data_IF_714367138746
#
_entry.id   IF_714367138746
#
_cell.length_a   1.000
_cell.length_b   1.000
_cell.length_c   1.000
_cell.angle_alpha   90.00
_cell.angle_beta   90.00
_cell.angle_gamma   90.00
#
_symmetry.space_group_name_H-M   'P 1'
#
loop_
_entity.id
_entity.type
_entity.pdbx_description
1 polymer ?
#
# COMPACT_ATOMS: atom_id res chain seq x y z
N UNK A 1 6.01 8.00 21.51
CA UNK A 1 4.91 8.04 20.89
C UNK A 1 5.84 7.20 19.59
N UNK A 2 4.50 6.08 19.26
CA UNK A 2 4.21 5.64 18.52
C UNK A 2 4.31 6.56 16.97
N UNK A 3 5.09 5.81 15.71
CA UNK A 3 4.16 6.73 14.28
C UNK A 3 4.67 5.44 13.92
N UNK A 4 3.60 5.25 12.49
CA UNK A 4 3.26 4.23 11.21
C UNK A 4 3.57 4.96 9.93
N UNK A 5 4.55 4.35 9.57
CA UNK A 5 4.62 4.99 7.94
C UNK A 5 3.98 3.77 7.06
N UNK A 6 3.21 3.75 6.63
CA UNK A 6 2.52 3.37 5.31
C UNK A 6 3.03 3.87 4.35
N UNK A 7 4.77 2.68 3.43
CA UNK A 7 4.52 3.31 2.13
C UNK A 7 4.11 2.44 1.37
N UNK A 8 3.36 2.84 -0.15
CA UNK A 8 3.25 1.84 -1.14
C UNK A 8 4.39 1.14 -1.62
N UNK A 9 4.52 -0.11 -2.60
CA UNK A 9 5.70 -0.24 -3.10
C UNK A 9 6.08 1.00 -4.42
N UNK A 10 7.53 0.59 -4.67
CA UNK A 10 7.86 0.77 -5.90
C UNK A 10 7.03 0.69 -7.12
N UNK A 11 6.98 1.70 -8.40
CA UNK A 11 6.83 0.88 -9.76
C UNK A 11 6.86 0.04 -10.25
N UNK A 12 6.42 -1.18 -10.84
CA UNK A 12 5.85 -2.11 -11.56
C UNK A 12 5.79 -2.07 -13.16
N UNK A 13 5.84 -2.83 -13.46
CA UNK A 13 5.97 -3.08 -15.84
C UNK A 13 4.32 -2.78 -15.23
N UNK A 14 3.38 -3.78 -14.39
CA UNK A 14 1.63 -4.06 -14.47
C UNK A 14 1.34 -2.56 -13.90
N UNK A 15 2.12 -2.03 -13.55
CA UNK A 15 1.53 -0.70 -13.10
C UNK A 15 1.39 0.61 -14.49
N UNK A 16 2.30 0.24 -15.31
CA UNK A 16 2.51 1.08 -16.28
C UNK A 16 1.24 0.69 -17.37
N UNK A 17 1.17 -0.50 -17.81
CA UNK A 17 0.57 -1.49 -19.17
C UNK A 17 -1.37 -1.23 -18.01
N UNK A 18 -1.51 -0.73 -16.75
CA UNK A 18 -2.77 -0.79 -16.27
C UNK A 18 -3.48 -2.36 -16.15
N UNK A 19 -2.61 -3.43 -15.54
CA UNK A 19 -2.93 -4.54 -15.21
C UNK A 19 -3.59 -4.66 -13.69
N UNK A 20 -4.58 -5.42 -13.59
CA UNK A 20 -5.34 -5.76 -11.91
C UNK A 20 -4.03 -7.14 -11.98
N UNK A 21 -3.50 -6.60 -10.83
CA UNK A 21 -2.07 -6.69 -10.28
C UNK A 21 -2.18 -8.25 -9.37
N UNK A 22 -3.03 -7.65 -8.46
CA UNK A 22 -3.29 -8.51 -6.71
C UNK A 22 -2.26 -9.13 -6.54
N UNK A 23 -1.96 -10.37 -6.45
CA UNK A 23 -0.99 -11.22 -6.23
C UNK A 23 -0.16 -11.97 -6.79
N UNK A 24 -0.42 -11.55 -8.10
CA UNK A 24 0.83 -12.12 -9.18
C UNK A 24 2.41 -10.95 -8.78
N UNK A 25 3.21 -12.17 -8.37
CA UNK A 25 4.34 -11.65 -7.85
C UNK A 25 5.65 -11.30 -8.84
N UNK A 26 5.42 -9.89 -9.07
CA UNK A 26 6.13 -9.07 -10.13
C UNK A 26 7.42 -8.06 -9.20
N UNK A 27 8.81 -7.83 -9.99
CA UNK A 27 9.63 -7.19 -9.73
C UNK A 27 9.68 -5.87 -9.95
N UNK A 28 10.20 -4.43 -9.13
CA UNK A 28 10.23 -3.26 -9.53
C UNK A 28 11.06 -3.10 -11.21
N UNK A 29 10.22 -2.14 -11.65
CA UNK A 29 11.12 -1.54 -12.90
C UNK A 29 11.99 -0.80 -12.59
N UNK A 30 12.37 -0.09 -13.46
CA UNK A 30 13.69 0.51 -13.32
C UNK A 30 13.26 1.92 -12.10
N UNK A 31 12.34 2.77 -12.93
CA UNK A 31 11.58 3.22 -12.20
C UNK A 31 11.02 3.22 -10.66
N UNK A 32 10.69 1.84 -10.75
CA UNK A 32 10.70 1.78 -8.94
C UNK A 32 11.53 1.49 -8.14
N UNK A 33 12.68 0.97 -8.87
CA UNK A 33 13.88 0.72 -8.23
C UNK A 33 14.42 2.17 -7.87
N UNK A 34 14.69 2.85 -8.70
CA UNK A 34 14.88 4.71 -8.28
C UNK A 34 14.03 5.39 -7.43
N UNK A 35 12.39 5.40 -7.29
CA UNK A 35 11.61 5.84 -6.37
C UNK A 35 12.14 5.03 -5.04
N UNK A 36 11.94 3.54 -4.73
CA UNK A 36 12.51 2.98 -3.78
C UNK A 36 13.76 3.97 -2.59
N UNK A 37 14.87 3.90 -3.87
CA UNK A 37 16.11 4.57 -3.29
C UNK A 37 15.95 5.95 -2.79
N UNK A 38 15.35 6.94 -3.67
CA UNK A 38 14.44 8.16 -3.34
C UNK A 38 13.91 8.05 -1.73
N UNK A 39 13.27 7.18 -1.98
CA UNK A 39 12.19 7.03 -0.78
C UNK A 39 13.19 6.64 0.70
N UNK A 40 14.12 5.92 0.26
CA UNK A 40 15.17 5.51 1.35
C UNK A 40 15.61 6.43 2.00
N UNK A 41 16.35 7.61 1.09
CA UNK A 41 17.06 8.43 1.09
C UNK A 41 16.70 9.57 2.15
N UNK A 42 14.94 9.64 2.12
CA UNK A 42 14.13 10.52 2.41
C UNK A 42 14.13 10.30 3.99
N UNK A 43 13.99 8.83 4.02
CA UNK A 43 13.89 8.32 5.43
C UNK A 43 14.73 8.44 6.32
N UNK A 44 16.12 8.38 5.65
CA UNK A 44 17.42 7.95 6.18
C UNK A 44 17.67 9.45 7.01
N UNK A 45 16.70 10.30 7.38
CA UNK A 45 17.03 11.31 8.02
C UNK A 45 16.36 11.37 9.35
N UNK A 46 15.32 10.67 9.48
CA UNK A 46 14.59 9.75 10.60
C UNK A 46 14.86 8.78 11.74
N UNK A 47 14.97 8.62 12.40
CA UNK A 47 15.49 7.37 13.46
C UNK A 47 14.06 5.99 12.87
N UNK A 48 14.04 4.97 12.26
CA UNK A 48 13.50 3.94 11.88
C UNK A 48 13.25 2.57 13.05
N UNK A 49 12.53 2.08 13.50
CA UNK A 49 12.81 0.98 14.71
C UNK A 49 12.56 -0.19 14.20
N UNK A 50 11.49 -0.49 13.07
CA UNK A 50 11.42 -1.45 12.20
C UNK A 50 11.11 -1.32 10.54
N UNK A 51 11.22 -2.09 9.68
CA UNK A 51 10.39 -2.19 8.96
C UNK A 51 9.68 -3.76 8.21
N UNK A 52 8.43 -3.62 8.22
CA UNK A 52 8.01 -4.95 7.83
C UNK A 52 6.91 -4.81 6.48
N UNK A 53 6.94 -5.73 5.68
CA UNK A 53 6.65 -5.69 4.10
C UNK A 53 5.93 -6.80 3.99
N UNK A 54 4.78 -6.61 3.27
CA UNK A 54 4.28 -7.60 2.17
C UNK A 54 5.09 -8.92 1.65
N UNK A 55 4.67 -9.86 1.38
CA UNK A 55 6.05 -10.74 1.05
C UNK A 55 5.97 -10.86 -0.55
N UNK A 56 5.09 -10.12 -1.06
CA UNK A 56 5.32 -9.65 -2.62
C UNK A 56 6.69 -9.09 -2.87
N UNK A 57 7.57 -9.48 -3.72
CA UNK A 57 9.13 -9.00 -4.59
C UNK A 57 9.04 -7.35 -4.32
N UNK A 58 7.96 -6.88 -5.30
CA UNK A 58 7.69 -5.72 -5.18
C UNK A 58 7.75 -4.77 -4.08
N UNK A 59 7.18 -5.05 -2.52
CA UNK A 59 7.05 -4.55 -1.73
C UNK A 59 8.48 -4.83 -0.09
N UNK A 60 8.46 -5.89 -0.62
CA UNK A 60 10.06 -6.82 0.02
C UNK A 60 11.11 -5.57 -1.03
N UNK A 61 11.57 -5.30 -2.01
CA UNK A 61 12.99 -5.20 -2.17
C UNK A 61 12.51 -3.34 -2.48
N UNK A 62 11.29 -2.36 -1.89
CA UNK A 62 11.33 -1.48 -1.62
C UNK A 62 11.47 -1.37 -0.10
N UNK A 63 11.45 -2.26 0.58
CA UNK A 63 11.47 -2.43 2.35
C UNK A 63 12.69 -2.37 2.69
N UNK A 64 13.49 -3.66 1.99
CA UNK A 64 14.80 -3.91 1.71
C UNK A 64 15.45 -2.53 1.83
N UNK A 65 15.45 -1.81 0.28
CA UNK A 65 16.47 -0.86 0.01
C UNK A 65 15.79 0.51 1.49
N UNK A 66 14.60 0.34 1.58
CA UNK A 66 14.64 1.40 3.57
C UNK A 66 15.49 0.89 4.84
N UNK A 67 15.35 -0.87 4.67
CA UNK A 67 16.05 -1.26 5.72
C UNK A 67 17.39 -1.40 5.69
N UNK A 68 17.84 -0.82 4.29
CA UNK A 68 19.72 -0.92 4.53
C UNK A 68 19.92 0.62 5.19
N UNK A 69 19.66 1.56 5.03
CA UNK A 69 19.75 2.55 5.03
C UNK A 69 19.59 2.68 6.98
N UNK A 70 19.20 1.99 7.56
CA UNK A 70 19.00 1.76 8.70
C UNK A 70 19.69 1.08 9.48
N UNK A 71 20.33 -0.33 8.57
CA UNK A 71 20.85 -1.22 9.38
C UNK A 71 19.99 -2.46 10.05
N UNK A 72 18.66 -2.28 9.70
CA UNK A 72 17.87 -2.96 10.32
C UNK A 72 17.59 -4.51 9.11
N UNK A 73 16.72 -5.33 9.58
CA UNK A 73 16.26 -6.61 8.99
C UNK A 73 14.52 -6.24 8.30
N UNK A 74 14.39 -7.01 7.25
CA UNK A 74 12.40 -6.64 7.07
C UNK A 74 12.04 -7.37 7.67
N UNK A 75 10.94 -7.58 8.57
CA UNK A 75 10.08 -8.19 8.64
C UNK A 75 8.68 -8.81 7.86
N UNK A 76 8.79 -10.11 7.58
CA UNK A 76 7.46 -10.58 6.91
C UNK A 76 6.05 -10.08 7.41
N UNK A 77 5.25 -9.55 6.93
CA UNK A 77 4.05 -9.93 7.71
C UNK A 77 3.03 -10.14 6.19
N UNK A 78 2.44 -11.70 5.94
CA UNK A 78 1.66 -11.68 5.41
C UNK A 78 0.43 -11.22 5.21
N UNK A 79 -0.62 -10.85 6.42
CA UNK A 79 -1.35 -9.88 6.06
C UNK A 79 -1.22 -8.39 5.20
N UNK A 80 0.05 -8.12 5.49
CA UNK A 80 0.19 -7.00 4.35
C UNK A 80 -0.20 -7.17 2.66
N UNK A 81 -0.23 -8.76 2.26
CA UNK A 81 -0.59 -8.83 0.70
C UNK A 81 -1.39 -7.87 -0.02
N UNK A 82 -0.99 -7.80 -1.02
CA UNK A 82 -2.16 -7.13 -1.74
C UNK A 82 -3.54 -7.82 -1.69
N UNK A 83 -4.32 -6.70 -2.97
CA UNK A 83 -5.64 -7.45 -2.60
C UNK A 83 -5.91 -8.38 -3.67
N UNK A 84 -6.92 -9.44 -3.24
CA UNK A 84 -7.09 -10.68 -4.08
C UNK A 84 -7.68 -10.26 -5.44
N UNK A 85 -7.72 -9.89 -6.36
CA UNK A 85 -8.64 -9.20 -7.56
C UNK A 85 -9.35 -10.93 -8.24
N UNK A 86 -8.85 -12.30 -7.73
CA UNK A 86 -9.71 -13.78 -8.34
C UNK A 86 -9.39 -13.21 -9.78
N UNK A 87 -10.29 -13.59 -10.43
CA UNK A 87 -10.66 -13.57 -11.85
C UNK A 87 -10.23 -12.20 -12.21
N UNK A 88 -9.84 -11.44 -12.15
CA UNK A 88 -9.17 -9.64 -12.37
C UNK A 88 -8.04 -9.76 -12.87
N UNK A 89 -7.12 -10.71 -11.81
CA UNK A 89 -5.35 -10.79 -12.16
C UNK A 89 -5.07 -11.26 -13.32
N UNK A 90 -4.11 -10.17 -13.98
CA UNK A 90 -3.43 -10.38 -14.54
C UNK A 90 -4.06 -9.83 -16.00
N UNK A 91 -5.66 -9.21 -15.71
CA UNK A 91 -6.05 -8.49 -16.85
C UNK A 91 -5.94 -7.19 -16.88
N UNK A 92 -5.86 -6.47 -18.04
CA UNK A 92 -6.18 -5.22 -18.55
C UNK A 92 -7.15 -4.48 -18.00
N UNK A 93 -7.00 -3.32 -17.31
CA UNK A 93 -8.16 -2.57 -17.06
C UNK A 93 -9.08 -2.66 -17.99
N UNK A 94 -8.93 -2.48 -19.56
CA UNK A 94 -10.00 -2.20 -20.43
C UNK A 94 -10.65 -3.67 -20.75
N UNK A 95 -10.10 -4.84 -20.27
CA UNK A 95 -10.69 -6.16 -20.65
C UNK A 95 -11.54 -6.14 -19.39
N UNK A 96 -11.22 -5.95 -18.06
CA UNK A 96 -12.26 -6.32 -16.91
C UNK A 96 -13.56 -5.40 -17.27
N UNK A 97 -13.16 -3.93 -18.11
CA UNK A 97 -14.33 -3.20 -18.12
C UNK A 97 -15.24 -3.48 -19.06
N UNK A 98 -14.64 -4.65 -20.21
CA UNK A 98 -15.79 -4.97 -21.57
C UNK A 98 -16.32 -6.37 -20.96
N UNK A 99 -15.58 -6.85 -20.14
CA UNK A 99 -15.87 -8.25 -19.74
C UNK A 99 -16.54 -8.51 -18.82
N UNK A 100 -16.36 -7.74 -17.58
CA UNK A 100 -17.08 -7.86 -16.16
C UNK A 100 -18.24 -6.22 -15.82
N UNK A 101 -18.50 -5.72 -16.84
CA UNK A 101 -18.79 -4.61 -17.16
C UNK A 101 -19.92 -4.03 -16.00
N UNK A 102 -20.95 -4.83 -15.12
CA UNK A 102 -21.67 -4.56 -14.31
C UNK A 102 -20.44 -4.55 -12.76
N UNK A 103 -19.73 -5.43 -12.60
CA UNK A 103 -19.22 -5.55 -11.28
C UNK A 103 -17.83 -4.55 -11.14
N UNK A 104 -17.37 -4.36 -12.56
CA UNK A 104 -16.56 -3.13 -12.86
C UNK A 104 -17.17 -1.52 -12.54
N UNK A 105 -18.27 -1.44 -12.62
CA UNK A 105 -19.09 -0.05 -12.41
C UNK A 105 -19.85 -0.15 -10.75
N UNK A 106 -19.53 -1.25 -9.98
CA UNK A 106 -19.77 -1.44 -8.85
C UNK A 106 -18.48 -1.41 -8.13
N UNK A 107 -17.27 -2.07 -8.93
CA UNK A 107 -16.03 -1.85 -8.56
C UNK A 107 -16.00 0.15 -7.83
N UNK A 108 -16.48 0.70 -8.94
CA UNK A 108 -15.89 2.25 -9.05
C UNK A 108 -16.83 2.83 -8.31
N UNK A 109 -18.23 2.53 -8.37
CA UNK A 109 -19.16 3.45 -7.50
C UNK A 109 -19.60 2.41 -6.10
N UNK A 110 -19.45 1.70 -5.45
CA UNK A 110 -19.64 1.01 -4.18
C UNK A 110 -18.80 -0.17 -3.98
N UNK A 111 -17.57 0.17 -4.10
CA UNK A 111 -16.17 -1.08 -3.98
C UNK A 111 -16.47 -1.57 -2.34
N UNK A 112 -16.89 -1.46 -1.34
CA UNK A 112 -16.88 -1.58 0.18
C UNK A 112 -18.33 -3.10 0.02
N UNK A 113 -18.98 -2.38 -1.04
CA UNK A 113 -20.27 -3.60 -1.17
C UNK A 113 -20.32 -4.79 -2.02
N UNK A 114 -19.14 -5.00 -2.59
CA UNK A 114 -18.50 -5.98 -3.40
C UNK A 114 -17.50 -7.19 -3.14
N UNK A 115 -17.51 -8.06 -3.59
CA UNK A 115 -16.77 -9.61 -3.43
C UNK A 115 -16.07 -9.57 -4.50
N UNK A 116 -14.08 -9.35 -4.63
CA UNK A 116 -14.06 -10.35 -6.09
C UNK A 116 -14.21 -11.97 -6.44
N UNK A 117 -14.79 -11.78 -7.80
CA UNK A 117 -14.65 -13.77 -7.86
C UNK A 117 -13.90 -13.90 -7.80
N UNK A 118 -13.88 -15.64 -7.27
CA UNK A 118 -12.62 -16.05 -5.98
C UNK A 118 -11.60 -15.61 -5.53
N UNK A 119 -12.26 -14.33 -5.31
CA UNK A 119 -11.33 -12.86 -4.26
C UNK A 119 -11.71 -12.39 -3.59
N UNK A 120 -10.67 -11.67 -2.86
CA UNK A 120 -10.98 -10.62 -1.59
C UNK A 120 -12.20 -9.66 -1.51
N UNK A 121 -13.44 -9.20 -0.44
CA UNK A 121 -13.64 -7.81 -0.55
C UNK A 121 -13.19 -6.81 0.27
N UNK A 122 -13.08 -5.62 0.39
CA UNK A 122 -12.28 -4.68 0.78
C UNK A 122 -12.19 -4.98 2.56
N UNK A 123 -13.51 -5.50 3.08
CA UNK A 123 -13.56 -5.95 4.43
C UNK A 123 -12.29 -7.33 4.66
N UNK A 124 -12.71 -8.40 3.47
CA UNK A 124 -11.19 -9.07 4.29
C UNK A 124 -10.14 -8.38 4.53
N UNK A 125 -9.73 -7.73 3.83
CA UNK A 125 -8.00 -6.90 3.54
C UNK A 125 -8.46 -5.74 5.17
N UNK A 126 -9.47 -5.47 5.24
CA UNK A 126 -9.19 -4.84 6.76
C UNK A 126 -9.10 -5.44 8.08
N UNK A 127 -9.83 -6.82 7.58
CA UNK A 127 -9.43 -7.50 8.95
C UNK A 127 -8.31 -8.03 9.10
N UNK A 128 -7.51 -8.24 7.98
CA UNK A 128 -6.09 -8.77 8.30
C UNK A 128 -4.92 -7.62 8.15
N UNK A 129 -5.47 -6.40 7.55
CA UNK A 129 -4.46 -5.93 7.62
C UNK A 129 -4.31 -5.03 8.90
N UNK A 130 -5.28 -4.58 9.44
CA UNK A 130 -5.48 -4.69 11.22
C UNK A 130 -4.76 -5.30 12.30
N UNK A 131 -4.85 -6.26 11.65
CA UNK A 131 -4.20 -7.30 12.93
C UNK A 131 -2.81 -6.81 13.14
N UNK A 132 -1.94 -6.58 11.37
CA UNK A 132 -0.53 -5.91 11.72
C UNK A 132 -0.13 -4.90 12.83
N UNK A 133 -1.32 -3.79 11.99
CA UNK A 133 -1.15 -2.87 12.94
C UNK A 133 -1.18 -2.80 14.60
N UNK A 134 -2.11 -3.98 15.13
CA UNK A 134 -2.40 -3.99 16.19
C UNK A 134 -1.20 -4.65 16.95
N UNK A 135 -0.78 -5.40 16.18
CA UNK A 135 0.95 -5.82 16.56
C UNK A 135 1.93 -5.02 16.53
N UNK A 136 1.67 -3.97 15.57
CA UNK A 136 2.47 -2.61 15.63
C UNK A 136 2.95 -2.05 16.99
N UNK A 137 1.85 -1.82 17.08
CA UNK A 137 1.38 -0.84 18.37
C UNK A 137 1.69 -1.32 19.01
N UNK A 138 1.23 -2.75 19.77
CA UNK A 138 1.78 -3.81 21.07
C UNK A 138 3.54 -3.77 21.15
N UNK A 139 3.98 -3.99 20.07
CA UNK A 139 5.44 -4.18 20.50
C UNK A 139 6.43 -2.76 20.25
N UNK A 140 5.94 -1.72 19.48
CA UNK A 140 7.12 -0.64 19.25
C UNK A 140 6.28 0.27 19.49
N UNK A 141 7.10 1.64 20.41
CA UNK A 141 6.94 2.61 21.14
C UNK A 141 7.56 4.26 20.12
N UNK A 142 8.40 3.59 19.00
CA UNK A 142 8.95 4.55 18.09
C UNK A 142 8.25 4.68 16.36
N UNK A 143 9.50 4.97 15.36
CA UNK A 143 8.55 4.71 14.03
C UNK A 143 8.96 3.82 13.37
N UNK A 144 7.71 3.13 12.59
CA UNK A 144 7.70 1.89 11.98
C UNK A 144 7.44 2.26 10.98
N UNK A 145 7.70 1.53 9.88
CA UNK A 145 7.05 1.15 8.01
C UNK A 145 6.50 0.33 7.71
N UNK A 146 5.82 0.02 7.66
CA UNK A 146 4.66 -0.34 6.64
C UNK A 146 4.95 -0.77 5.24
N UNK A 147 5.48 -1.35 4.42
CA UNK A 147 5.37 -1.53 2.62
C UNK A 147 4.55 -2.16 2.12
N UNK A 148 3.54 -2.03 1.66
CA UNK A 148 2.61 -2.98 0.74
C UNK A 148 1.99 -2.14 -0.54
N UNK A 149 0.84 -2.26 -0.81
CA UNK A 149 0.01 -1.71 -1.75
C UNK A 149 -0.95 -1.07 -1.59
N UNK A 150 -1.21 -0.26 -3.11
CA UNK A 150 -2.38 0.29 -3.24
C UNK A 150 -3.40 0.48 -2.07
N UNK A 151 -4.30 -0.95 -3.13
CA UNK A 151 -5.50 -1.34 -1.72
C UNK A 151 -5.50 -1.26 -0.63
N UNK A 152 -4.31 -1.95 -0.16
CA UNK A 152 -4.13 -2.08 1.62
C UNK A 152 -4.18 -1.29 2.37
N UNK A 153 -3.32 -0.08 1.68
CA UNK A 153 -2.84 1.32 2.29
C UNK A 153 -3.94 2.24 2.30
N UNK A 154 -4.97 2.16 1.16
CA UNK A 154 -5.97 2.94 1.35
C UNK A 154 -6.90 2.61 2.07
N UNK A 155 -7.13 1.17 2.24
CA UNK A 155 -7.78 0.30 3.11
C UNK A 155 -7.75 0.77 4.82
N UNK A 156 -6.51 0.65 4.93
CA UNK A 156 -5.65 0.94 6.15
C UNK A 156 -5.58 2.43 7.26
N UNK A 157 -5.79 3.64 6.15
CA UNK A 157 -5.87 5.08 6.29
C UNK A 157 -7.51 5.04 6.34
N UNK A 158 -8.29 4.54 5.72
CA UNK A 158 -9.95 4.40 6.45
C UNK A 158 -9.80 3.73 7.27
N UNK A 159 -9.66 2.64 7.63
CA UNK A 159 -9.61 2.30 9.08
C UNK A 159 -9.23 3.03 10.11
N UNK A 160 -7.88 3.42 10.26
CA UNK A 160 -6.89 4.26 10.97
C UNK A 160 -7.98 5.96 11.31
N UNK A 161 -8.80 5.93 10.35
CA UNK A 161 -9.68 7.65 10.29
C UNK A 161 -10.37 7.05 11.19
N UNK A 162 -11.33 5.93 11.29
CA UNK A 162 -12.50 5.64 11.47
C UNK A 162 -13.37 5.62 10.77
N UNK A 163 -13.09 5.37 9.53
CA UNK A 163 -13.63 5.76 8.36
C UNK A 163 -13.83 4.25 7.39
N UNK A 164 -15.06 4.38 6.89
CA UNK A 164 -15.39 2.80 6.07
C UNK A 164 -15.09 2.36 4.92
N UNK A 165 -15.32 1.52 4.37
CA UNK A 165 -14.64 1.35 3.31
C UNK A 165 -15.18 1.91 1.70
N UNK A 166 -16.35 3.11 1.88
CA UNK A 166 -17.43 3.31 0.96
C UNK A 166 -16.39 4.72 0.96
N UNK A 167 -15.47 5.06 1.26
CA UNK A 167 -14.53 5.82 1.22
C UNK A 167 -13.03 5.92 0.78
N UNK A 168 -12.59 4.59 0.02
CA UNK A 168 -12.03 4.40 -0.74
C UNK A 168 -11.36 5.06 -1.80
N UNK A 169 -12.17 5.41 -2.52
CA UNK A 169 -11.55 5.88 -3.74
C UNK A 169 -11.42 7.15 -3.26
N UNK A 170 -11.83 8.17 -2.31
CA UNK A 170 -11.42 9.39 -1.79
C UNK A 170 -10.08 9.60 -1.35
N UNK A 171 -9.47 8.62 -1.45
CA UNK A 171 -7.72 7.90 -0.99
C UNK A 171 -7.13 8.14 -2.04
N UNK A 172 -5.98 8.95 -2.05
CA UNK A 172 -5.05 8.62 -3.02
C UNK A 172 -4.10 8.12 -2.62
N UNK A 173 -3.29 7.40 -3.02
CA UNK A 173 -1.88 6.58 -2.59
C UNK A 173 -0.91 6.23 -4.14
N UNK A 174 0.03 7.06 -4.34
CA UNK A 174 1.23 6.89 -5.04
C UNK A 174 2.13 6.20 -5.17
N UNK A 175 3.04 5.33 -6.36
CA UNK A 175 3.99 4.82 -5.86
C UNK A 175 4.70 5.38 -5.30
N UNK A 176 5.54 4.66 -4.20
CA UNK A 176 6.68 5.25 -2.74
C UNK A 176 6.10 6.42 -2.35
N UNK A 177 4.92 6.63 -2.29
CA UNK A 177 3.89 7.46 -1.66
C UNK A 177 4.05 7.00 -0.35
N UNK A 178 4.03 7.72 0.37
CA UNK A 178 3.81 7.70 2.26
C UNK A 178 2.69 8.59 2.89
N UNK A 179 2.26 7.55 3.63
CA UNK A 179 1.44 8.17 5.00
C UNK A 179 1.40 8.10 6.10
N UNK A 180 1.38 9.08 6.93
CA UNK A 180 2.10 9.15 8.22
C UNK A 180 0.96 9.12 9.30
N UNK A 181 0.96 8.44 10.56
CA UNK A 181 0.30 8.46 11.57
C UNK A 181 0.72 8.61 12.65
N UNK A 182 0.54 9.15 13.48
CA UNK A 182 0.88 9.41 14.72
C UNK A 182 0.02 8.25 15.88
N UNK A 183 0.61 7.70 17.04
CA UNK A 183 -0.57 7.19 17.87
C UNK A 183 -0.45 7.68 18.73
N UNK A 184 -1.27 8.46 19.43
CA UNK A 184 -1.49 8.86 21.04
C UNK A 184 -2.73 8.61 21.96
N UNK A 185 -2.36 7.95 22.79
CA UNK A 185 -3.71 8.36 23.68
C UNK A 185 -5.21 7.56 23.32
N UNK A 186 -4.49 5.62 22.38
CA UNK A 186 -5.12 5.07 21.84
C UNK A 186 -6.17 5.77 20.42
N UNK A 187 -5.19 6.81 20.12
CA UNK A 187 -5.83 7.30 18.89
C UNK A 187 -4.86 7.37 17.37
N UNK A 188 -5.12 7.23 16.08
CA UNK A 188 -4.37 7.81 15.65
C UNK A 188 -4.74 9.37 14.89
N UNK A 189 -3.35 9.54 14.72
CA UNK A 189 -3.87 11.10 14.10
C UNK A 189 -2.91 11.07 12.57
N UNK A 190 -3.60 11.63 11.53
CA UNK A 190 -3.05 11.37 10.22
C UNK A 190 -1.92 12.88 10.01
N UNK A 191 -1.03 12.87 10.00
CA UNK A 191 0.49 13.57 10.05
C UNK A 191 0.62 14.51 8.94
N UNK A 192 0.76 13.05 7.97
CA UNK A 192 1.32 13.58 6.38
C UNK A 192 0.54 12.11 5.33
N UNK A 193 -0.16 12.55 4.29
CA UNK A 193 -0.83 11.80 3.56
C UNK A 193 -0.02 11.95 1.98
N UNK A 194 -0.26 10.89 1.79
CA UNK A 194 0.51 10.63 0.35
C UNK A 194 1.56 11.70 -0.05
N UNK A 195 2.74 11.63 0.75
CA UNK A 195 3.73 12.35 0.68
C UNK A 195 5.17 11.70 -0.54
N UNK A 196 4.71 12.45 -1.35
CA UNK A 196 6.03 12.07 -2.82
C UNK A 196 7.06 12.94 -3.54
N UNK A 197 6.78 14.33 -2.11
CA UNK A 197 8.06 15.25 -2.97
C UNK A 197 9.11 14.79 -3.26
N UNK A 198 9.91 14.15 -2.19
CA UNK A 198 11.14 13.35 -2.67
C UNK A 198 11.33 12.88 -3.84
N UNK A 199 10.63 12.59 -4.74
CA UNK A 199 10.80 11.43 -6.08
C UNK A 199 10.64 12.79 -6.82
N UNK A 200 10.41 13.93 -7.02
CA UNK A 200 10.77 15.28 -7.88
C UNK A 200 9.58 14.60 -9.10
N UNK A 201 10.62 14.52 -10.24
CA UNK A 201 9.72 14.15 -11.17
C UNK A 201 9.39 12.64 -11.63
N UNK A 202 9.70 11.52 -10.86
CA UNK A 202 9.49 10.63 -10.74
C UNK A 202 8.08 10.15 -9.95
N UNK A 203 7.43 11.37 -9.32
CA UNK A 203 6.12 11.66 -8.91
C UNK A 203 4.97 11.27 -10.35
N UNK A 204 4.21 10.28 -9.85
CA UNK A 204 3.01 9.72 -10.48
C UNK A 204 1.97 11.16 -10.91
N UNK A 205 2.31 10.88 -12.43
CA UNK A 205 1.39 12.50 -12.73
C UNK A 205 -0.11 12.28 -12.97
N UNK A 206 -0.53 10.97 -13.01
CA UNK A 206 -2.01 10.68 -13.18
C UNK A 206 -1.99 9.49 -12.06
N UNK A 207 -3.45 9.38 -11.42
CA UNK A 207 -3.80 8.10 -10.54
C UNK A 207 -3.62 7.07 -11.42
N UNK A 208 -3.00 6.37 -12.45
CA UNK A 208 -3.43 5.44 -13.79
C UNK A 208 -3.63 4.08 -13.11
N UNK A 209 -4.12 3.95 -12.01
CA UNK A 209 -4.02 2.70 -11.13
C UNK A 209 -5.63 2.44 -10.91
N UNK A 210 -6.70 2.16 -11.47
CA UNK A 210 -8.00 2.19 -11.63
C UNK A 210 -8.47 0.54 -11.77
#
# INVERSE_FOLDING_TARGET
MLEIILARHGETELNVKQVFRGRIDIKLNETGLRQSELLAEYLSGVNIDAVYSSPLRRALNTAEVIASYHKLEVEIAPDLIDFDFGKWQGLPHQEVKHRYKKLYAQWLENPHRIKMPDGESLSDVRERALTVVDEVVAKHEGRVVLVSHRVVNKVLICALLGLDNSHFWNIRQDTCGTTTFAYQNERFILTKHNDTFYLGPLTQAQPSDF
#
